data_IF_704134543248
#
_entry.id   IF_704134543248
#
_cell.length_a   1.000
_cell.length_b   1.000
_cell.length_c   1.000
_cell.angle_alpha   90.00
_cell.angle_beta   90.00
_cell.angle_gamma   90.00
#
_symmetry.space_group_name_H-M   'P 1'
#
loop_
_entity.id
_entity.type
_entity.pdbx_description
1 polymer ?
#
# COMPACT_ATOMS: atom_id res chain seq x y z
N UNK A 1 3.04 7.22 -11.72
CA UNK A 1 3.62 6.67 -10.62
C UNK A 1 4.31 5.43 -10.71
N UNK A 2 5.33 5.54 -10.35
CA UNK A 2 6.51 4.41 -10.18
C UNK A 2 6.23 3.30 -9.48
N UNK A 3 5.54 1.88 -9.99
CA UNK A 3 5.07 1.23 -9.13
C UNK A 3 6.38 0.17 -8.57
N UNK A 4 7.74 0.74 -8.87
CA UNK A 4 9.02 0.14 -7.83
C UNK A 4 8.77 0.45 -6.68
N UNK A 5 8.35 1.79 -6.60
CA UNK A 5 8.78 2.30 -4.88
C UNK A 5 7.92 2.19 -3.50
N UNK A 6 6.95 1.69 -4.27
CA UNK A 6 5.40 1.65 -3.11
C UNK A 6 6.10 0.68 -2.00
N UNK A 7 6.38 -0.33 -2.15
CA UNK A 7 6.71 -1.23 -1.32
C UNK A 7 8.14 -1.03 -0.60
N UNK A 8 9.12 -0.13 -1.00
CA UNK A 8 9.66 0.60 -0.39
C UNK A 8 9.34 1.67 0.67
N UNK A 9 8.17 2.74 -0.04
CA UNK A 9 7.81 3.56 0.66
C UNK A 9 6.99 3.04 2.24
N UNK A 10 6.44 1.55 2.06
CA UNK A 10 5.54 1.01 3.28
C UNK A 10 6.78 0.91 4.29
N UNK A 11 8.01 0.22 3.83
CA UNK A 11 9.04 0.20 4.67
C UNK A 11 9.74 1.17 5.41
N UNK A 12 9.91 1.99 4.54
CA UNK A 12 9.88 3.91 5.20
C UNK A 12 9.13 4.00 6.25
N UNK A 13 8.22 4.11 5.92
CA UNK A 13 7.07 4.78 7.04
C UNK A 13 6.71 3.62 7.98
N UNK A 14 6.89 2.40 8.06
CA UNK A 14 7.03 1.34 9.12
C UNK A 14 8.55 1.97 9.89
N UNK A 15 9.48 2.30 9.26
CA UNK A 15 10.54 2.35 10.02
C UNK A 15 10.37 3.78 10.69
N UNK A 16 10.17 4.75 10.19
CA UNK A 16 9.69 5.99 11.12
C UNK A 16 8.64 6.00 11.79
N UNK A 17 7.69 4.94 11.64
CA UNK A 17 6.67 4.68 12.66
C UNK A 17 7.11 4.53 13.88
N UNK A 18 8.05 3.43 14.28
CA UNK A 18 8.86 2.64 15.10
C UNK A 18 10.15 3.39 15.65
N UNK A 19 10.53 4.60 14.63
CA UNK A 19 11.56 5.32 15.53
C UNK A 19 10.44 6.71 16.60
N UNK A 20 9.22 6.91 15.76
CA UNK A 20 9.09 7.79 16.65
C UNK A 20 7.88 6.96 17.66
N UNK A 21 7.48 5.97 18.03
CA UNK A 21 7.04 5.47 18.82
C UNK A 21 8.33 5.35 19.67
N UNK A 22 9.21 4.86 19.26
CA UNK A 22 10.18 5.35 20.60
C UNK A 22 10.63 6.47 21.07
N UNK A 23 10.29 7.29 20.67
CA UNK A 23 10.64 8.72 20.94
C UNK A 23 9.56 9.87 21.48
N UNK A 24 8.13 9.34 21.50
CA UNK A 24 6.99 9.78 21.17
C UNK A 24 6.16 9.28 22.63
N UNK A 25 6.65 8.19 22.36
CA UNK A 25 5.51 7.15 23.15
C UNK A 25 4.33 6.83 21.85
N UNK A 26 4.33 4.99 22.25
CA UNK A 26 2.91 5.26 21.28
C UNK A 26 1.59 5.52 20.89
N UNK A 27 1.01 6.45 21.90
CA UNK A 27 -0.06 7.14 21.76
C UNK A 27 0.09 8.71 21.85
N UNK A 28 1.04 9.19 21.45
CA UNK A 28 1.43 10.34 21.64
C UNK A 28 0.73 10.57 20.36
N UNK A 29 0.14 11.96 20.19
CA UNK A 29 -0.67 12.73 19.26
C UNK A 29 0.38 12.89 17.82
N UNK A 30 1.47 12.92 18.28
CA UNK A 30 2.70 13.23 17.65
C UNK A 30 2.60 12.28 15.72
N UNK A 31 2.75 10.75 16.75
CA UNK A 31 2.85 9.64 16.24
C UNK A 31 1.48 9.05 14.93
N UNK A 32 0.21 10.24 15.37
CA UNK A 32 -0.56 10.44 14.77
C UNK A 32 -0.58 10.13 13.00
N UNK A 33 0.19 11.37 12.64
CA UNK A 33 0.53 11.75 11.31
C UNK A 33 1.01 10.27 10.35
N UNK A 34 2.39 9.99 11.33
CA UNK A 34 3.03 9.09 10.80
C UNK A 34 2.31 7.65 10.69
N UNK A 35 1.41 7.57 11.05
CA UNK A 35 0.10 6.52 11.23
C UNK A 35 -0.58 6.51 10.10
N UNK A 36 -1.25 7.67 9.78
CA UNK A 36 -1.61 8.66 8.74
C UNK A 36 -1.20 8.07 7.58
N UNK A 37 0.28 8.17 7.41
CA UNK A 37 0.91 7.99 6.17
C UNK A 37 1.19 6.89 5.84
N UNK A 38 1.53 5.83 6.56
CA UNK A 38 2.14 4.74 6.43
C UNK A 38 0.74 3.63 6.24
N UNK A 39 -0.78 4.07 6.87
CA UNK A 39 -1.98 3.46 6.75
C UNK A 39 -2.10 4.05 5.04
N UNK A 40 -1.84 4.91 4.67
CA UNK A 40 -2.32 5.57 3.39
C UNK A 40 -1.16 4.57 2.46
N UNK A 41 -0.12 4.51 2.48
CA UNK A 41 1.20 3.67 1.66
C UNK A 41 1.06 2.16 1.59
N UNK A 42 0.16 1.60 2.58
CA UNK A 42 -0.41 0.55 2.73
C UNK A 42 -1.40 -0.13 1.74
N UNK A 43 -2.61 1.15 1.84
CA UNK A 43 -3.61 1.27 1.30
C UNK A 43 -3.34 1.08 -0.41
N UNK A 44 -2.56 2.04 -0.82
CA UNK A 44 -1.86 2.41 -2.14
C UNK A 44 -1.09 1.20 -2.57
N UNK A 45 -0.12 0.40 -1.81
CA UNK A 45 0.46 -1.28 -2.22
C UNK A 45 -1.09 -1.77 -2.33
N UNK A 46 -2.04 -2.00 -1.43
CA UNK A 46 -2.99 -3.39 -1.59
C UNK A 46 -3.52 -2.97 -2.96
N UNK A 47 -3.64 -1.82 -3.29
CA UNK A 47 -4.30 -1.15 -4.83
C UNK A 47 -4.18 -1.49 -6.12
N UNK A 48 -2.46 -1.58 -5.73
CA UNK A 48 -2.32 -2.17 -6.73
C UNK A 48 -1.58 -3.44 -7.01
N UNK A 49 -1.54 -4.01 -5.80
CA UNK A 49 -1.62 -5.71 -6.25
C UNK A 49 -2.90 -6.18 -6.76
N UNK A 50 -3.94 -5.48 -6.31
CA UNK A 50 -5.41 -5.40 -6.45
C UNK A 50 -5.73 -5.49 -8.31
N UNK A 51 -5.04 -4.18 -8.52
CA UNK A 51 -4.86 -3.57 -9.92
C UNK A 51 -4.14 -5.23 -11.10
N UNK A 52 -3.22 -5.26 -10.35
CA UNK A 52 -2.51 -6.59 -10.80
C UNK A 52 -3.11 -7.68 -11.17
N UNK A 53 -3.87 -8.13 -9.77
CA UNK A 53 -4.42 -9.36 -10.22
C UNK A 53 -5.66 -9.01 -11.04
N UNK A 54 -6.98 -8.03 -10.47
CA UNK A 54 -8.13 -7.62 -11.59
C UNK A 54 -7.34 -7.44 -12.87
N UNK A 55 -6.23 -7.19 -13.05
CA UNK A 55 -6.21 -7.21 -15.09
C UNK A 55 -5.61 -8.72 -15.32
N UNK A 56 -5.34 -9.48 -14.37
CA UNK A 56 -5.15 -10.81 -14.91
C UNK A 56 -5.97 -11.76 -15.01
N UNK A 57 -7.38 -10.88 -14.27
CA UNK A 57 -8.65 -12.11 -14.15
C UNK A 57 -9.62 -11.62 -15.23
N UNK A 58 -9.67 -10.32 -15.78
CA UNK A 58 -9.84 -9.86 -17.04
C UNK A 58 -9.65 -10.63 -18.63
N UNK A 59 -8.97 -10.92 -18.15
CA UNK A 59 -8.49 -11.44 -19.33
C UNK A 59 -8.65 -13.33 -20.38
N UNK A 60 -9.91 -13.67 -19.80
CA UNK A 60 -10.06 -15.08 -19.57
C UNK A 60 -11.56 -14.84 -19.88
N UNK A 61 -12.34 -14.00 -20.44
CA UNK A 61 -13.85 -14.02 -20.73
C UNK A 61 -14.28 -13.85 -22.50
N UNK A 62 -12.83 -14.15 -23.20
CA UNK A 62 -13.39 -13.81 -24.76
C UNK A 62 -13.00 -15.43 -25.39
N UNK A 63 -14.16 -16.36 -25.34
CA UNK A 63 -14.20 -17.16 -26.21
C UNK A 63 -15.61 -17.83 -26.16
N UNK A 64 -16.87 -17.54 -26.52
CA UNK A 64 -18.19 -18.25 -26.36
C UNK A 64 -18.97 -17.10 -27.37
N UNK A 65 -18.21 -16.52 -28.80
CA UNK A 65 -19.43 -16.45 -29.72
C UNK A 65 -18.86 -16.42 -30.96
N UNK A 66 -18.94 -17.53 -31.29
CA UNK A 66 -19.07 -18.56 -32.79
C UNK A 66 -20.00 -19.34 -32.61
N UNK A 67 -20.63 -18.65 -33.98
CA UNK A 67 -22.35 -19.11 -34.49
C UNK A 67 -23.03 -20.60 -34.57
#
# INVERSE_FOLDING_TARGET
>A
MVCGEIPKAVNLYEEAVQLLVKSCGELSRDCADAYYCCGSALLELGRMETNVLGAALEGDEDDEEDE
#
